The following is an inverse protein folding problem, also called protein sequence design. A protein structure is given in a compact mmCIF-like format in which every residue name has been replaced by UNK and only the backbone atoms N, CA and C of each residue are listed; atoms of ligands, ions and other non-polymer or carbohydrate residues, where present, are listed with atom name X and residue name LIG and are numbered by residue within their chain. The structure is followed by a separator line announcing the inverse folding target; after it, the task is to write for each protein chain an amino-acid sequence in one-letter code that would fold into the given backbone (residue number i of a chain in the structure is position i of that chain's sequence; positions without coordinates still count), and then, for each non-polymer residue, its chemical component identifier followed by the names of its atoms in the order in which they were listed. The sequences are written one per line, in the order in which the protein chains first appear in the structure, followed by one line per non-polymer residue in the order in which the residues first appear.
data_IF_659977895363
#
_entry.id   IF_659977895363
#
_cell.length_a   1.000
_cell.length_b   1.000
_cell.length_c   1.000
_cell.angle_alpha   90.00
_cell.angle_beta   90.00
_cell.angle_gamma   90.00
#
_symmetry.space_group_name_H-M   'P 1'
#
loop_
_entity.id
_entity.type
_entity.pdbx_description
1 polymer ?
#
# COMPACT_ATOMS: atom_id res chain seq x y z
N UNK A 1 -6.57 -20.16 -5.75
CA UNK A 1 -6.65 -20.98 -4.89
C UNK A 1 -6.84 -20.56 -3.04
N UNK A 2 -7.40 -21.24 -2.06
CA UNK A 2 -8.08 -20.11 -0.85
C UNK A 2 -6.71 -19.71 -0.09
N UNK A 3 -5.14 -20.24 -0.41
CA UNK A 3 -3.86 -20.03 0.18
C UNK A 3 -3.40 -19.06 -0.15
N UNK A 4 -3.74 -18.64 -1.81
CA UNK A 4 -3.05 -17.37 -2.37
C UNK A 4 -3.41 -16.07 -1.60
N UNK A 5 -4.54 -15.78 -1.23
CA UNK A 5 -5.95 -14.95 -0.87
C UNK A 5 -5.23 -14.67 0.30
N UNK A 6 -4.81 -15.63 1.63
CA UNK A 6 -4.27 -15.49 3.03
C UNK A 6 -3.00 -14.43 2.89
N UNK A 7 -2.17 -14.77 1.96
CA UNK A 7 -1.04 -14.37 1.83
C UNK A 7 -0.94 -12.93 0.98
N UNK A 8 -2.26 -13.09 0.45
CA UNK A 8 -2.26 -11.61 -0.49
C UNK A 8 -2.61 -10.56 0.18
N UNK A 9 -4.16 -10.85 1.61
CA UNK A 9 -4.07 -9.87 2.35
C UNK A 9 -3.16 -9.69 3.28
N UNK A 10 -2.58 -10.37 3.60
CA UNK A 10 -0.87 -9.91 4.50
C UNK A 10 -0.38 -9.07 4.25
N UNK A 11 0.06 -9.48 2.82
CA UNK A 11 0.94 -8.47 2.09
C UNK A 11 -0.18 -7.05 2.23
N UNK A 12 -0.88 -6.76 1.77
CA UNK A 12 -2.10 -5.49 1.61
C UNK A 12 -2.02 -4.89 3.05
N UNK A 13 -2.14 -6.06 4.31
CA UNK A 13 -2.38 -5.12 5.18
C UNK A 13 -1.37 -4.66 5.76
N UNK A 14 0.57 -5.42 5.50
CA UNK A 14 1.62 -4.74 5.18
C UNK A 14 1.93 -3.26 5.02
N UNK A 15 1.82 -3.07 3.74
CA UNK A 15 1.44 -2.32 2.73
C UNK A 15 0.84 -0.84 3.33
N UNK A 16 -0.19 -0.98 4.42
CA UNK A 16 -1.13 -0.03 4.87
C UNK A 16 -0.51 0.01 5.76
N UNK A 17 0.59 -0.85 6.61
CA UNK A 17 0.85 -0.34 7.94
C UNK A 17 2.05 0.19 7.59
N UNK A 18 2.80 -0.09 6.42
CA UNK A 18 3.79 0.95 6.35
C UNK A 18 3.35 2.57 5.88
N UNK A 19 1.91 2.53 4.55
CA UNK A 19 1.26 3.70 4.55
C UNK A 19 0.86 4.41 5.85
N UNK A 20 0.26 3.77 6.75
CA UNK A 20 -0.14 4.52 8.49
C UNK A 20 1.07 4.99 9.20
N UNK A 21 2.15 4.30 8.76
CA UNK A 21 3.34 4.40 10.13
C UNK A 21 3.35 3.29 11.46
N UNK A 22 2.16 2.15 11.33
CA UNK A 22 1.49 1.98 12.32
C UNK A 22 2.44 0.35 12.64
N UNK A 23 3.44 0.37 13.90
CA UNK A 23 4.31 -0.33 14.45
C UNK A 23 5.66 -0.78 13.11
N UNK A 24 5.24 0.43 12.11
CA UNK A 24 6.89 -0.11 11.31
C UNK A 24 6.69 1.61 10.85
N UNK A 25 7.93 1.96 10.37
CA UNK A 25 8.15 3.56 9.61
C UNK A 25 7.36 3.91 8.86
N UNK A 26 7.16 4.71 8.68
CA UNK A 26 5.85 5.62 7.53
C UNK A 26 7.06 5.52 6.09
N UNK A 27 6.58 4.76 5.24
CA UNK A 27 6.99 4.45 3.56
C UNK A 27 6.47 4.29 3.07
N UNK A 28 6.09 5.48 2.12
CA UNK A 28 5.00 5.02 0.83
C UNK A 28 5.34 4.51 0.00
N UNK A 29 6.93 4.13 -0.50
CA UNK A 29 7.62 3.43 -1.26
C UNK A 29 7.22 1.69 -1.19
N UNK A 30 7.44 1.72 0.21
CA UNK A 30 7.33 0.73 0.34
C UNK A 30 5.96 0.04 0.89
N UNK A 31 5.45 1.02 1.20
CA UNK A 31 3.35 0.73 0.92
C UNK A 31 2.79 0.36 -0.05
N UNK A 32 3.23 1.34 -1.43
CA UNK A 32 3.02 0.72 -3.23
C UNK A 32 3.81 -0.58 -3.02
N UNK A 33 4.37 -1.11 -2.92
CA UNK A 33 5.24 -2.21 -3.15
C UNK A 33 4.63 -3.50 -2.51
N UNK A 34 4.40 -3.10 -1.18
CA UNK A 34 3.66 -3.97 -0.55
C UNK A 34 1.91 -4.22 -1.00
N UNK A 35 1.00 -3.11 -1.74
CA UNK A 35 -0.08 -2.65 -1.94
C UNK A 35 -0.17 -3.49 -3.10
N UNK A 36 0.80 -3.54 -4.22
CA UNK A 36 1.10 -4.04 -4.98
C UNK A 36 0.81 -5.70 -5.49
N UNK A 37 1.87 -6.57 -4.35
CA UNK A 37 1.95 -7.83 -4.68
C UNK A 37 0.33 -8.42 -4.08
N UNK A 38 0.11 -7.56 -2.60
CA UNK A 38 -1.44 -8.05 -1.91
C UNK A 38 -2.20 -7.91 -3.45
N UNK A 39 -1.98 -6.46 -4.11
CA UNK A 39 -3.44 -6.72 -5.15
C UNK A 39 -2.94 -7.61 -6.36
N UNK A 40 -1.83 -8.52 -6.87
CA UNK A 40 -1.35 -8.89 -7.87
C UNK A 40 -1.80 -10.58 -7.17
N UNK A 41 -1.91 -10.99 -5.72
CA UNK A 41 -2.13 -12.28 -5.37
C UNK A 41 -3.85 -12.28 -4.95
N UNK A 42 -4.61 -10.78 -5.62
CA UNK A 42 -6.00 -10.75 -5.54
C UNK A 42 -6.57 -10.42 -4.29
N UNK A 43 -5.95 -9.88 -3.51
CA UNK A 43 -6.48 -8.79 -2.27
C UNK A 43 -7.26 -7.68 -2.53
N UNK A 44 -8.36 -7.29 -2.06
CA UNK A 44 -9.40 -6.58 -2.14
C UNK A 44 -9.02 -5.31 -1.54
N UNK A 45 -8.07 -5.80 -0.32
CA UNK A 45 -7.57 -5.06 0.63
C UNK A 45 -6.36 -3.83 -0.14
N UNK A 46 -6.10 -4.58 -0.95
CA UNK A 46 -4.66 -3.44 -1.81
C UNK A 46 -5.34 -2.48 -2.29
N UNK A 47 -6.42 -2.53 -3.00
CA UNK A 47 -6.91 -1.80 -3.84
C UNK A 47 -7.49 -0.05 -3.15
N UNK A 48 -7.71 -0.47 -1.86
CA UNK A 48 -8.14 0.56 -1.01
C UNK A 48 -6.64 1.87 -0.81
N UNK A 49 -5.87 0.98 -0.09
CA UNK A 49 -4.98 1.64 -0.20
C UNK A 49 -3.60 1.99 -1.32
N UNK A 50 -4.45 1.42 -2.31
CA UNK A 50 -3.42 1.53 -3.66
C UNK A 50 -3.14 2.86 -4.17
N UNK A 51 -4.70 3.92 -3.84
CA UNK A 51 -4.80 4.84 -4.59
C UNK A 51 -4.16 5.93 -3.74
N UNK A 52 -4.15 6.06 -1.96
CA UNK A 52 -3.52 6.92 -1.58
C UNK A 52 -2.33 6.93 -1.26
N UNK A 53 -1.75 5.51 -1.39
CA UNK A 53 -0.27 5.10 -1.41
C UNK A 53 0.50 6.01 -2.48
N UNK A 54 0.15 5.71 -4.02
CA UNK A 54 0.76 6.71 -5.03
C UNK A 54 0.64 7.81 -4.85
N UNK A 55 -0.57 8.51 -4.57
CA UNK A 55 -0.88 9.73 -4.22
C UNK A 55 -0.25 10.46 -3.19
N UNK A 56 0.67 10.02 -2.10
CA UNK A 56 1.33 10.25 -1.40
C UNK A 56 3.05 10.03 -1.82
N UNK A 57 3.18 9.23 -2.88
CA UNK A 57 4.65 9.11 -3.76
C UNK A 57 4.41 10.69 -4.60
N UNK A 58 3.73 10.50 -5.56
CA UNK A 58 2.94 11.23 -6.25
C UNK A 58 3.30 13.34 -5.76
N UNK A 59 2.26 13.10 -4.89
CA UNK A 59 2.12 14.20 -3.93
C UNK A 59 3.99 15.04 -2.83
N UNK A 60 4.73 14.23 -3.66
CA UNK A 60 6.23 14.64 -2.96
C UNK A 60 6.60 15.15 -4.52
N UNK A 61 5.66 15.72 -5.47
CA UNK A 61 6.25 16.58 -6.12
C UNK A 61 5.32 17.50 -6.31
N UNK A 62 6.12 18.59 -5.47
CA UNK A 62 5.36 20.00 -4.70
C UNK A 62 4.58 20.48 -6.08
N UNK A 63 3.10 20.66 -5.63
CA UNK A 63 2.76 21.65 -5.93
C UNK A 63 1.71 22.64 -5.42
N UNK A 64 2.42 23.08 -4.22
CA UNK A 64 1.99 24.45 -3.37
C UNK A 64 1.88 25.48 -4.06
N UNK A 65 0.03 25.80 -4.02
CA UNK A 65 0.22 27.31 -4.36
C UNK A 65 0.80 28.37 -3.65
N UNK A 66 1.73 28.78 -4.94
CA UNK A 66 2.63 30.37 -4.10
C UNK A 66 1.45 31.05 -4.43
#
# INVERSE_FOLDING_TARGET
MAAERGDADAQAMLGAAYHLGSGVPKDPVQALAWLQRGQAGGSALAGRFLGPARAALDGGVDHGPA
#
